data_IF_025329847034
#
_entry.id   IF_025329847034
#
_cell.length_a   1.000
_cell.length_b   1.000
_cell.length_c   1.000
_cell.angle_alpha   90.00
_cell.angle_beta   90.00
_cell.angle_gamma   90.00
#
_symmetry.space_group_name_H-M   'P 1'
#
loop_
_entity.id
_entity.type
_entity.pdbx_description
1 polymer ?
#
# COMPACT_ATOMS: atom_id res chain seq x y z
N UNK A 1 -7.85 29.89 -24.93
CA UNK A 1 -6.64 29.80 -23.53
C UNK A 1 -6.67 28.78 -22.70
N UNK A 2 -5.37 27.79 -22.77
CA UNK A 2 -5.67 26.50 -21.95
C UNK A 2 -5.78 26.83 -20.81
N UNK A 3 -6.64 26.37 -19.69
CA UNK A 3 -6.05 26.28 -18.46
C UNK A 3 -5.45 25.76 -17.94
N UNK A 4 -3.81 26.15 -17.65
CA UNK A 4 -2.61 25.42 -16.76
C UNK A 4 -3.34 25.03 -15.54
N UNK A 5 -4.25 23.45 -15.49
CA UNK A 5 -4.39 23.22 -13.98
C UNK A 5 -3.37 22.24 -13.91
N UNK A 6 -2.83 22.78 -12.78
CA UNK A 6 -1.89 22.02 -11.87
C UNK A 6 -1.80 20.25 -11.99
N UNK A 7 -0.92 20.00 -12.04
CA UNK A 7 -0.84 18.18 -12.78
C UNK A 7 -1.50 17.39 -11.37
N UNK A 8 -2.49 16.67 -11.24
CA UNK A 8 -2.71 15.98 -10.30
C UNK A 8 -1.39 14.87 -9.29
N UNK A 9 -2.06 14.97 -8.18
CA UNK A 9 -0.27 14.46 -7.34
C UNK A 9 -0.67 13.02 -6.82
N UNK A 10 0.34 12.14 -6.85
CA UNK A 10 0.59 10.94 -6.84
C UNK A 10 1.38 10.71 -5.51
N UNK A 11 1.08 9.85 -4.80
CA UNK A 11 2.43 9.60 -3.79
C UNK A 11 2.49 8.02 -4.15
N UNK A 12 3.48 7.29 -4.50
CA UNK A 12 3.61 6.05 -4.41
C UNK A 12 4.04 5.56 -3.09
N UNK A 13 3.68 4.09 -2.54
CA UNK A 13 3.98 3.42 -1.36
C UNK A 13 4.20 2.23 -2.08
N UNK A 14 5.57 1.51 -1.09
CA UNK A 14 6.22 0.42 -1.17
C UNK A 14 5.87 -0.73 -0.43
N UNK A 15 6.02 -2.05 -0.88
CA UNK A 15 5.83 -3.13 -0.33
C UNK A 15 6.70 -3.11 1.14
N UNK A 16 6.56 -4.44 1.96
CA UNK A 16 7.20 -4.55 2.86
C UNK A 16 8.79 -5.40 2.53
N UNK A 17 9.70 -5.10 2.86
CA UNK A 17 11.21 -5.24 2.80
C UNK A 17 11.73 -4.45 1.74
N UNK A 18 11.28 -3.51 0.54
CA UNK A 18 11.09 -2.66 -0.19
C UNK A 18 11.84 -1.58 0.11
N UNK A 19 12.00 -0.71 -0.67
CA UNK A 19 12.62 0.82 -0.68
C UNK A 19 12.06 1.44 -1.60
N UNK A 20 11.72 2.87 -1.58
CA UNK A 20 10.77 3.35 -2.89
C UNK A 20 11.74 3.71 -3.98
N UNK A 21 12.44 3.09 -4.15
CA UNK A 21 13.54 2.54 -5.58
C UNK A 21 12.40 1.96 -6.70
N UNK A 22 11.68 1.03 -6.09
CA UNK A 22 10.75 -0.90 -6.86
C UNK A 22 10.11 0.26 -7.20
N UNK A 23 9.32 1.44 -6.96
CA UNK A 23 8.41 2.26 -7.87
C UNK A 23 8.60 3.13 -8.82
N UNK A 24 10.05 3.26 -9.23
CA UNK A 24 10.76 4.22 -10.10
C UNK A 24 10.10 3.85 -11.56
N UNK A 25 10.12 2.58 -11.74
CA UNK A 25 9.30 2.64 -13.42
C UNK A 25 8.12 2.59 -13.42
N UNK A 26 6.88 2.67 -12.11
CA UNK A 26 5.91 3.46 -11.94
C UNK A 26 5.72 4.54 -12.48
N UNK A 27 6.66 5.55 -11.31
CA UNK A 27 6.72 6.95 -11.60
C UNK A 27 7.06 7.47 -12.58
N UNK A 28 7.80 6.93 -13.32
CA UNK A 28 8.48 7.50 -14.86
C UNK A 28 6.87 7.49 -16.09
N UNK A 29 6.60 6.32 -15.99
CA UNK A 29 4.97 6.05 -16.66
C UNK A 29 4.06 6.62 -16.29
N UNK A 30 3.13 7.46 -15.04
CA UNK A 30 2.66 8.40 -14.04
C UNK A 30 3.10 9.76 -14.61
N UNK A 31 4.45 10.14 -14.63
CA UNK A 31 4.57 11.56 -15.04
C UNK A 31 4.41 11.74 -16.38
N UNK A 32 4.72 10.76 -17.15
CA UNK A 32 4.31 10.33 -18.76
C UNK A 32 3.27 10.78 -18.54
N UNK A 33 2.46 10.25 -18.09
CA UNK A 33 0.85 10.40 -18.27
C UNK A 33 0.22 11.85 -17.32
N UNK A 34 1.01 12.87 -17.50
CA UNK A 34 0.92 13.94 -16.54
C UNK A 34 0.49 14.03 -15.18
N UNK A 35 1.07 13.09 -14.70
CA UNK A 35 0.28 13.06 -12.94
C UNK A 35 1.81 14.20 -12.11
N UNK A 36 1.98 14.67 -11.28
CA UNK A 36 3.35 14.82 -10.14
C UNK A 36 3.10 13.42 -9.46
N UNK A 37 4.20 12.88 -9.43
CA UNK A 37 4.66 11.80 -8.43
C UNK A 37 5.49 12.15 -7.65
N UNK A 38 5.45 11.68 -6.21
CA UNK A 38 6.33 11.64 -5.07
C UNK A 38 6.40 10.27 -4.68
N UNK A 39 7.52 9.46 -4.88
CA UNK A 39 8.04 8.38 -4.07
C UNK A 39 8.09 8.32 -2.83
N UNK A 40 7.09 7.67 -1.57
CA UNK A 40 7.14 7.90 -0.14
C UNK A 40 8.13 6.41 0.13
N UNK A 41 8.74 6.86 0.96
CA UNK A 41 9.82 5.30 1.64
C UNK A 41 10.08 5.66 3.37
N UNK A 42 9.51 4.00 3.55
CA UNK A 42 9.32 4.29 4.95
C UNK A 42 9.45 3.21 5.64
N UNK A 43 9.97 2.79 6.59
CA UNK A 43 10.63 2.05 7.43
C UNK A 43 9.76 1.03 7.92
N UNK A 44 9.13 -0.19 6.40
CA UNK A 44 8.00 -0.87 6.51
C UNK A 44 7.87 -1.72 7.56
N UNK A 45 8.96 -2.34 8.11
CA UNK A 45 8.99 -3.20 9.07
C UNK A 45 9.93 -2.88 10.59
N UNK A 46 10.32 -1.89 10.65
CA UNK A 46 10.84 -1.61 11.67
C UNK A 46 10.37 -0.35 12.34
N UNK A 47 9.44 0.72 11.92
CA UNK A 47 8.38 1.42 12.63
C UNK A 47 7.30 1.26 12.62
N UNK A 48 6.30 1.21 13.86
CA UNK A 48 4.86 0.79 13.87
C UNK A 48 3.89 1.66 12.84
N UNK A 49 2.89 0.86 12.34
CA UNK A 49 1.75 1.82 11.05
C UNK A 49 1.49 3.36 11.58
N UNK A 50 1.30 3.38 12.95
CA UNK A 50 0.97 5.13 13.45
C UNK A 50 2.36 5.52 13.32
N UNK A 51 3.23 5.47 12.60
CA UNK A 51 4.09 6.39 12.38
C UNK A 51 4.13 6.35 11.00
N UNK A 52 4.28 5.53 9.89
CA UNK A 52 3.94 5.29 8.72
C UNK A 52 2.45 6.51 8.61
N UNK A 53 1.36 7.01 9.09
CA UNK A 53 0.40 7.20 9.05
C UNK A 53 0.77 8.78 9.54
N UNK A 54 1.54 8.96 10.54
CA UNK A 54 1.84 10.64 11.28
C UNK A 54 2.86 11.43 10.11
N UNK A 55 3.70 10.50 9.33
CA UNK A 55 4.73 10.94 8.72
C UNK A 55 4.08 10.84 6.74
N UNK A 56 3.12 10.16 6.49
CA UNK A 56 2.11 10.35 5.53
C UNK A 56 1.27 11.67 5.71
N UNK A 57 0.83 11.63 6.72
CA UNK A 57 0.04 13.49 7.27
C UNK A 57 0.46 14.04 6.97
N UNK A 58 2.11 14.68 7.28
CA UNK A 58 3.35 15.42 7.28
C UNK A 58 3.50 15.70 5.75
N UNK A 59 3.36 14.32 4.99
CA UNK A 59 4.03 14.39 3.73
C UNK A 59 2.68 15.58 2.89
N UNK A 60 1.22 15.15 3.03
CA UNK A 60 0.03 15.40 2.53
C UNK A 60 0.04 17.23 2.87
N UNK A 61 0.02 17.37 4.07
CA UNK A 61 -0.32 18.91 4.61
C UNK A 61 1.02 19.36 3.77
N UNK A 62 2.36 19.08 4.19
CA UNK A 62 3.01 19.91 3.75
C UNK A 62 2.84 20.81 2.05
N UNK A 63 2.14 19.94 1.29
CA UNK A 63 1.63 20.69 0.33
C UNK A 63 0.21 21.55 0.19
N UNK A 64 -0.62 20.50 0.95
CA UNK A 64 -2.04 21.23 1.48
C UNK A 64 -2.96 21.05 -0.20
N UNK A 65 -2.66 20.32 -0.64
CA UNK A 65 -3.26 19.78 -1.96
C UNK A 65 -3.83 18.80 -1.96
N UNK A 66 -5.29 18.29 -2.69
CA UNK A 66 -5.74 17.02 -2.89
C UNK A 66 -4.74 16.18 -3.43
N UNK A 67 -4.93 14.84 -2.90
CA UNK A 67 -4.03 13.63 -3.41
C UNK A 67 -4.21 12.57 -3.68
N UNK A 68 -3.74 11.50 -4.91
CA UNK A 68 -4.02 10.13 -4.87
C UNK A 68 -2.76 8.90 -4.54
N UNK A 69 -3.13 8.10 -3.88
CA UNK A 69 -2.36 6.93 -3.25
C UNK A 69 -2.38 6.38 -4.49
N UNK A 70 -1.03 5.67 -4.33
CA UNK A 70 -0.77 4.08 -5.23
C UNK A 70 0.18 3.31 -4.30
N UNK A 71 -0.37 2.09 -3.75
CA UNK A 71 0.39 1.19 -2.96
C UNK A 71 0.64 0.03 -3.20
N UNK A 72 1.71 -0.46 -3.39
CA UNK A 72 2.27 -1.75 -3.81
C UNK A 72 2.33 -3.06 -2.11
N UNK A 73 1.74 -4.17 -2.71
CA UNK A 73 1.10 -4.84 -1.27
C UNK A 73 1.22 -4.19 -0.32
N UNK A 74 1.75 -4.52 0.84
CA UNK A 74 1.53 -3.59 2.56
C UNK A 74 1.59 -2.15 1.78
N UNK A 75 2.35 -1.49 0.98
CA UNK A 75 2.05 0.05 0.68
C UNK A 75 0.32 0.49 0.38
N UNK A 76 -0.31 -0.45 -0.02
CA UNK A 76 -1.79 -0.43 -0.41
C UNK A 76 -2.87 -0.28 0.64
N UNK A 77 -2.18 -1.59 1.98
CA UNK A 77 -2.81 -1.92 3.06
C UNK A 77 -2.47 -0.75 4.08
N UNK A 78 -1.36 0.42 4.12
CA UNK A 78 -1.01 1.07 4.89
C UNK A 78 -1.70 2.91 4.01
N UNK A 79 -2.14 2.62 2.57
CA UNK A 79 -2.89 3.65 2.59
C UNK A 79 -4.26 3.44 2.68
N UNK A 80 -4.86 2.27 2.75
CA UNK A 80 -6.22 1.97 3.04
C UNK A 80 -6.72 2.31 5.12
N UNK A 81 -4.91 1.88 5.70
CA UNK A 81 -5.38 2.35 7.00
C UNK A 81 -5.15 3.61 7.36
N UNK A 82 -4.87 4.21 6.26
CA UNK A 82 -4.25 5.43 7.09
C UNK A 82 -6.16 6.71 6.36
N UNK A 83 -6.92 6.21 5.57
CA UNK A 83 -8.10 6.58 5.55
C UNK A 83 -9.11 6.42 6.36
N UNK A 84 -8.78 5.42 7.44
CA UNK A 84 -9.69 5.21 8.76
C UNK A 84 -9.26 5.63 9.70
N UNK A 85 -7.50 6.76 9.59
CA UNK A 85 -7.07 7.22 10.97
C UNK A 85 -8.03 8.21 11.18
N UNK A 86 -7.74 8.96 12.27
CA UNK A 86 -8.12 10.12 12.92
C UNK A 86 -7.12 11.35 12.17
N UNK A 87 -6.27 11.23 10.84
CA UNK A 87 -5.58 12.29 10.45
C UNK A 87 -6.79 13.25 10.16
N UNK A 88 -6.74 14.35 9.81
CA UNK A 88 -7.30 15.36 9.03
C UNK A 88 -6.51 15.38 7.53
N UNK A 89 -5.56 15.19 7.50
CA UNK A 89 -4.91 15.09 6.21
C UNK A 89 -5.76 13.82 5.41
N UNK A 90 -6.12 12.96 5.26
CA UNK A 90 -7.03 11.76 4.98
C UNK A 90 -8.06 12.19 4.13
N UNK A 91 -8.66 13.18 4.51
CA UNK A 91 -9.61 13.80 4.35
C UNK A 91 -9.27 14.80 2.43
N UNK A 92 -7.39 14.49 2.22
CA UNK A 92 -7.23 15.26 1.19
C UNK A 92 -7.17 14.01 0.06
N UNK A 93 -7.03 12.86 0.48
CA UNK A 93 -6.88 11.73 -0.18
C UNK A 93 -8.65 11.58 -1.30
N UNK A 94 -8.17 11.74 -2.33
CA UNK A 94 -9.39 11.40 -3.58
C UNK A 94 -9.49 10.05 -3.54
N UNK A 95 -8.13 9.31 -4.44
CA UNK A 95 -8.54 8.28 -4.64
C UNK A 95 -7.27 7.55 -4.04
N UNK A 96 -7.43 6.10 -4.02
CA UNK A 96 -6.44 5.09 -3.98
C UNK A 96 -6.37 3.86 -4.75
N UNK A 97 -5.34 3.52 -5.03
CA UNK A 97 -5.11 2.48 -6.09
C UNK A 97 -3.91 1.24 -5.33
N UNK A 98 -4.23 0.41 -5.06
CA UNK A 98 -3.88 -1.03 -4.38
C UNK A 98 -3.78 -1.98 -5.36
N UNK A 99 -2.12 -2.61 -4.96
CA UNK A 99 -1.80 -3.37 -6.63
C UNK A 99 -0.82 -4.44 -5.54
N UNK A 100 -1.60 -5.45 -5.81
CA UNK A 100 -1.31 -7.20 -4.96
C UNK A 100 -1.62 -6.69 -3.66
N UNK A 101 -2.04 -5.74 -2.85
CA UNK A 101 -2.50 -5.62 -1.35
C UNK A 101 -3.42 -6.63 -0.75
N UNK A 102 -2.89 -7.29 0.50
CA UNK A 102 -3.76 -8.39 0.74
C UNK A 102 -4.55 -7.62 2.40
N UNK A 103 -5.86 -6.74 1.71
CA UNK A 103 -6.57 -5.66 2.28
C UNK A 103 -7.24 -7.14 3.51
N UNK A 104 -7.62 -8.26 3.15
CA UNK A 104 -8.16 -9.42 4.28
C UNK A 104 -7.24 -9.52 5.14
N UNK A 105 -6.01 -9.08 4.90
CA UNK A 105 -4.52 -9.84 5.74
C UNK A 105 -3.95 -10.98 4.43
N UNK A 106 -2.84 -11.46 5.06
CA UNK A 106 -2.30 -12.60 4.43
C UNK A 106 -1.96 -14.09 4.87
N UNK A 107 -2.25 -14.68 4.10
CA UNK A 107 -1.82 -15.88 4.27
C UNK A 107 -0.18 -16.58 4.56
N UNK A 108 0.34 -16.08 3.86
CA UNK A 108 1.75 -15.90 4.63
C UNK A 108 2.01 -15.26 5.51
N UNK A 109 1.89 -14.13 5.66
CA UNK A 109 1.95 -13.53 6.89
C UNK A 109 1.34 -14.34 8.35
N UNK A 110 0.33 -15.03 8.30
CA UNK A 110 -0.53 -15.88 9.20
C UNK A 110 0.57 -17.11 8.87
N UNK A 111 0.96 -17.48 8.18
CA UNK A 111 1.87 -18.63 8.07
C UNK A 111 3.07 -18.42 8.64
N UNK A 112 3.78 -17.35 8.74
CA UNK A 112 4.83 -16.88 9.54
C UNK A 112 4.56 -16.51 10.94
N UNK A 113 3.46 -16.31 11.02
CA UNK A 113 2.75 -16.21 12.60
C UNK A 113 3.15 -17.84 13.03
N UNK A 114 2.03 -18.55 12.67
CA UNK A 114 2.27 -19.88 12.95
C UNK A 114 3.62 -20.69 13.89
N UNK A 115 4.48 -19.86 12.67
CA UNK A 115 5.81 -20.45 13.20
C UNK A 115 6.90 -19.55 14.30
N UNK A 116 6.07 -18.35 14.60
CA UNK A 116 6.83 -17.64 15.45
C UNK A 116 8.00 -16.73 15.04
N UNK A 117 8.17 -16.73 13.46
CA UNK A 117 8.64 -15.88 13.01
C UNK A 117 8.36 -14.93 12.44
N UNK A 118 7.08 -14.07 12.67
CA UNK A 118 6.48 -13.02 12.25
C UNK A 118 6.80 -11.75 12.85
N UNK A 119 7.33 -11.56 13.98
CA UNK A 119 8.73 -10.69 14.88
C UNK A 119 9.15 -10.12 13.90
N UNK A 120 9.94 -10.89 13.62
CA UNK A 120 11.70 -10.97 12.51
C UNK A 120 11.47 -10.70 11.07
N UNK A 121 10.21 -11.50 10.63
CA UNK A 121 9.76 -10.65 9.39
C UNK A 121 9.46 -9.12 8.44
N UNK A 122 7.89 -9.66 9.83
CA UNK A 122 7.32 -8.37 9.32
C UNK A 122 6.90 -7.03 10.46
N UNK A 123 7.28 -7.73 11.80
CA UNK A 123 7.89 -6.31 12.76
C UNK A 123 6.59 -5.36 12.34
N UNK A 124 6.43 -3.77 12.18
CA UNK A 124 5.80 -3.41 12.87
C UNK A 124 4.50 -3.53 12.12
N UNK A 125 4.44 -4.05 11.06
CA UNK A 125 3.50 -3.98 10.35
C UNK A 125 2.75 -5.71 10.56
N UNK A 126 3.01 -6.61 11.36
CA UNK A 126 2.66 -7.80 11.57
C UNK A 126 1.22 -7.86 11.93
N UNK A 127 1.01 -6.84 12.15
CA UNK A 127 -1.00 -7.36 13.14
C UNK A 127 -1.69 -6.66 11.86
N UNK A 128 -1.66 -5.98 10.94
CA UNK A 128 -2.29 -5.62 10.10
C UNK A 128 -2.48 -6.31 9.09
N UNK A 129 -1.00 -7.06 8.79
CA UNK A 129 -1.01 -8.25 7.68
C UNK A 129 -1.55 -9.44 8.06
N UNK A 130 -1.61 -10.08 9.57
CA UNK A 130 -2.21 -11.24 9.76
C UNK A 130 -4.18 -10.96 9.74
N UNK A 131 -4.97 -9.76 10.14
CA UNK A 131 -6.01 -9.66 10.66
C UNK A 131 -6.68 -9.26 9.51
N UNK A 132 -5.77 -8.16 8.59
CA UNK A 132 -6.21 -7.55 7.76
C UNK A 132 -7.37 -6.37 8.05
N UNK A 133 -7.57 -5.50 6.96
CA UNK A 133 -8.92 -4.31 7.60
C UNK A 133 -10.16 -4.54 7.37
N UNK A 134 -10.57 -3.75 8.28
CA UNK A 134 -11.77 -4.03 8.06
C UNK A 134 -12.26 -3.09 6.51
N UNK A 135 -13.85 -3.62 6.27
CA UNK A 135 -14.44 -3.42 4.67
C UNK A 135 -14.39 -1.15 5.39
N UNK A 136 -14.32 -1.28 4.02
CA UNK A 136 -14.04 0.11 3.80
C UNK A 136 -15.13 0.46 3.78
N UNK A 137 -16.20 1.33 4.07
CA UNK A 137 -17.24 2.39 3.98
C UNK A 137 -17.15 3.59 3.83
N UNK A 138 -16.27 4.60 3.69
CA UNK A 138 -16.42 6.11 3.26
C UNK A 138 -16.11 6.32 1.77
N UNK A 139 -16.22 7.47 1.75
CA UNK A 139 -16.60 8.09 -0.06
C UNK A 139 -15.03 8.00 -0.48
N UNK A 140 -13.81 7.70 -0.39
CA UNK A 140 -12.94 7.68 -1.02
C UNK A 140 -13.01 6.94 -1.67
N UNK A 141 -12.66 6.59 -3.08
CA UNK A 141 -13.11 5.62 -4.19
C UNK A 141 -11.47 4.88 -4.01
N UNK A 142 -11.72 3.15 -3.59
CA UNK A 142 -10.50 2.42 -3.87
C UNK A 142 -10.30 1.68 -5.15
N UNK A 143 -9.59 1.70 -6.10
CA UNK A 143 -9.56 0.57 -6.73
C UNK A 143 -8.47 -0.52 -6.66
N UNK A 144 -8.57 -1.96 -7.09
CA UNK A 144 -7.80 -2.71 -6.74
C UNK A 144 -7.19 -3.46 -8.00
N UNK A 145 -5.76 -3.63 -8.05
CA UNK A 145 -5.72 -4.30 -9.47
C UNK A 145 -4.55 -5.87 -8.37
N UNK A 146 -5.06 -7.27 -8.94
CA UNK A 146 -4.61 -8.04 -8.33
C UNK A 146 -4.22 -8.79 -9.39
N UNK A 147 -2.56 -9.43 -9.10
CA UNK A 147 -2.09 -10.30 -10.01
C UNK A 147 -2.24 -11.77 -9.80
N UNK A 148 -2.06 -12.70 -11.40
CA UNK A 148 -2.38 -13.88 -11.08
C UNK A 148 -0.94 -14.80 -11.79
N UNK A 149 0.32 -14.10 -11.80
CA UNK A 149 1.29 -14.45 -12.19
C UNK A 149 1.84 -15.35 -10.67
N UNK A 150 1.85 -16.82 -10.62
CA UNK A 150 2.34 -17.30 -9.24
C UNK A 150 3.55 -16.88 -8.94
N UNK A 151 4.72 -16.30 -9.21
CA UNK A 151 6.23 -16.18 -9.09
C UNK A 151 6.46 -15.35 -7.78
N UNK A 152 6.64 -15.61 -6.44
CA UNK A 152 7.11 -15.17 -5.79
C UNK A 152 7.31 -15.91 -4.08
N UNK A 153 7.00 -15.38 -3.04
CA UNK A 153 7.50 -15.86 -1.90
C UNK A 153 6.92 -17.19 -1.45
N UNK A 154 5.49 -17.24 -2.19
CA UNK A 154 5.10 -18.80 -2.27
C UNK A 154 5.64 -19.82 -2.68
N UNK A 155 6.44 -19.60 -3.63
CA UNK A 155 8.06 -20.39 -3.63
C UNK A 155 8.78 -21.49 -2.53
N UNK A 156 8.96 -20.37 -1.51
CA UNK A 156 10.04 -20.32 -0.67
C UNK A 156 8.80 -20.68 0.62
N UNK A 157 7.95 -19.93 0.83
CA UNK A 157 7.41 -20.00 2.48
C UNK A 157 5.77 -20.80 1.80
N UNK A 158 5.69 -21.44 1.04
CA UNK A 158 4.82 -22.67 0.52
C UNK A 158 3.75 -22.30 -0.27
N UNK A 159 2.55 -23.03 -0.30
CA UNK A 159 1.35 -22.93 -1.64
C UNK A 159 0.59 -21.74 -1.34
N UNK A 160 0.10 -20.85 -1.91
CA UNK A 160 -1.22 -20.23 -1.67
C UNK A 160 -2.38 -20.32 -2.37
N UNK A 161 -3.82 -19.91 -2.07
CA UNK A 161 -5.12 -20.17 -2.53
C UNK A 161 -4.67 -19.70 -4.38
N UNK A 162 -5.30 -20.26 -5.12
CA UNK A 162 -5.25 -19.42 -6.54
C UNK A 162 -6.50 -18.83 -6.68
N UNK A 163 -6.54 -18.07 -7.77
CA UNK A 163 -5.44 -17.52 -8.53
C UNK A 163 -4.53 -16.49 -7.27
N UNK A 164 -2.65 -16.54 -7.24
CA UNK A 164 -2.14 -15.32 -6.89
C UNK A 164 -1.11 -14.75 -7.45
N UNK A 165 -0.87 -14.05 -7.52
CA UNK A 165 0.49 -13.58 -7.83
C UNK A 165 2.18 -13.80 -7.07
N UNK A 166 2.05 -15.26 -6.39
CA UNK A 166 3.37 -15.89 -5.69
C UNK A 166 3.57 -14.76 -4.76
N UNK A 167 2.83 -13.88 -4.19
CA UNK A 167 3.37 -13.40 -2.67
C UNK A 167 1.36 -13.53 -1.83
N UNK A 168 0.22 -12.78 -2.95
CA UNK A 168 -1.14 -12.36 -2.36
C UNK A 168 -2.00 -12.95 -2.83
N UNK A 169 -2.91 -13.66 -2.79
CA UNK A 169 -3.98 -14.25 -2.92
C UNK A 169 -4.82 -13.55 -3.76
N UNK A 170 -5.48 -13.50 -5.32
CA UNK A 170 -6.32 -12.34 -5.46
C UNK A 170 -7.62 -12.84 -4.41
N UNK A 171 -8.11 -13.46 -3.44
CA UNK A 171 -8.79 -13.47 -2.74
C UNK A 171 -9.02 -12.54 -1.30
N UNK A 172 -7.34 -12.09 -1.54
CA UNK A 172 -7.02 -11.76 -0.26
C UNK A 172 -6.87 -9.25 -0.51
N UNK A 173 -7.12 -9.86 -1.74
CA UNK A 173 -7.12 -8.29 -2.44
C UNK A 173 -8.26 -7.23 -2.38
N UNK A 174 -9.52 -7.98 -1.98
CA UNK A 174 -10.81 -7.81 -2.00
C UNK A 174 -11.75 -7.39 -0.44
#
# INVERSE_FOLDING_TARGET
MAETGARPRVLLLHGIWMRSGITARLDARLQQAGFRVQRFDYASIKSPVSEHHARLARVIDAEGEPVHLVGHSLGGVIAVDFLRSAHAAASRVQRVVCLGSPLRGSHLARRLNRIKLDKLGLGGARQILIDGLPEWQGDTAIGVIAGEISFGLSLILGPLPRPNDGTVAVAETR
#
